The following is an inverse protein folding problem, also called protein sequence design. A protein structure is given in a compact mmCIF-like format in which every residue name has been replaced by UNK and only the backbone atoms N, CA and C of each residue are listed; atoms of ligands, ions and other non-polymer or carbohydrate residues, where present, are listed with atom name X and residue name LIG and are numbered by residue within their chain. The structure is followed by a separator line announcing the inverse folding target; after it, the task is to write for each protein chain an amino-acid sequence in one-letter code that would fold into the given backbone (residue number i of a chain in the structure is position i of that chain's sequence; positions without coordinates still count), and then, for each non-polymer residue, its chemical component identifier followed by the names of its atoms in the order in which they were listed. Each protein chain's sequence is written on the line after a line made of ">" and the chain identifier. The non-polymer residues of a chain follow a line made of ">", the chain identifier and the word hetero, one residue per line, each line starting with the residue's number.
data_IF_138931770342
#
_entry.id   IF_138931770342
#
_cell.length_a   1.000
_cell.length_b   1.000
_cell.length_c   1.000
_cell.angle_alpha   90.00
_cell.angle_beta   90.00
_cell.angle_gamma   90.00
#
_symmetry.space_group_name_H-M   'P 1'
#
loop_
_entity.id
_entity.type
_entity.pdbx_description
1 polymer ?
#
# COMPACT_ATOMS: atom_id res chain seq x y z
N UNK A 1 -16.62 -27.22 43.27
CA UNK A 1 -15.55 -25.75 42.63
C UNK A 1 -14.25 -27.33 42.04
N UNK A 2 -14.15 -26.87 40.82
CA UNK A 2 -13.10 -27.68 40.22
C UNK A 2 -11.82 -26.65 40.30
N UNK A 3 -10.76 -27.10 41.00
CA UNK A 3 -9.59 -26.31 41.51
C UNK A 3 -8.94 -26.39 39.91
N UNK A 4 -8.65 -25.89 38.85
CA UNK A 4 -8.27 -25.48 37.96
C UNK A 4 -6.77 -26.00 38.06
N UNK A 5 -6.23 -26.88 37.39
CA UNK A 5 -4.78 -26.84 37.86
C UNK A 5 -4.04 -25.92 36.86
N UNK A 6 -2.87 -25.32 37.67
CA UNK A 6 -2.32 -24.18 37.40
C UNK A 6 -2.04 -24.23 35.59
N UNK A 7 -1.66 -25.17 35.60
CA UNK A 7 -0.79 -25.89 34.04
C UNK A 7 -2.18 -25.69 33.10
N UNK A 8 -3.32 -26.48 33.19
CA UNK A 8 -4.03 -26.14 32.70
C UNK A 8 -4.58 -24.81 32.31
N UNK A 9 -4.83 -23.85 32.99
CA UNK A 9 -5.11 -22.62 32.77
C UNK A 9 -4.25 -21.96 32.12
N UNK A 10 -2.92 -22.26 32.11
CA UNK A 10 -1.92 -21.54 30.88
C UNK A 10 -1.39 -21.88 29.71
N UNK A 11 -2.17 -23.59 29.70
CA UNK A 11 -2.31 -24.18 28.66
C UNK A 11 -3.52 -23.82 27.50
N UNK A 12 -5.19 -23.47 28.42
CA UNK A 12 -6.22 -22.75 27.78
C UNK A 12 -5.67 -21.54 27.32
N UNK A 13 -4.99 -20.46 28.16
CA UNK A 13 -4.79 -19.10 27.90
C UNK A 13 -4.11 -19.22 26.42
N UNK A 14 -2.65 -20.05 26.42
CA UNK A 14 -1.86 -19.99 25.15
C UNK A 14 -3.24 -20.56 24.09
N UNK A 15 -4.08 -21.16 24.13
CA UNK A 15 -4.70 -21.94 22.81
C UNK A 15 -5.82 -21.17 22.76
N UNK A 16 -5.99 -20.04 23.30
CA UNK A 16 -7.14 -19.47 22.98
C UNK A 16 -6.26 -18.13 22.34
N UNK A 17 -5.15 -17.76 22.47
CA UNK A 17 -4.23 -16.95 22.32
C UNK A 17 -3.82 -17.18 20.61
N UNK A 18 -3.60 -18.73 20.56
CA UNK A 18 -3.04 -19.38 19.23
C UNK A 18 -4.91 -19.36 18.35
N UNK A 19 -5.92 -19.07 18.91
CA UNK A 19 -7.42 -19.16 17.94
C UNK A 19 -7.19 -17.41 17.63
N UNK A 20 -7.11 -17.02 18.15
CA UNK A 20 -7.22 -15.51 18.15
C UNK A 20 -6.43 -15.32 16.81
N UNK A 21 -5.08 -15.58 17.04
CA UNK A 21 -4.01 -15.37 15.68
C UNK A 21 -4.12 -15.59 14.69
N UNK A 22 -5.14 -16.85 14.76
CA UNK A 22 -5.52 -17.73 13.03
C UNK A 22 -6.44 -16.78 12.69
N UNK A 23 -7.57 -16.37 13.44
CA UNK A 23 -8.56 -15.44 13.23
C UNK A 23 -8.45 -14.54 12.35
N UNK A 24 -7.74 -13.70 13.65
CA UNK A 24 -6.60 -12.21 12.53
C UNK A 24 -6.08 -12.46 11.31
N UNK A 25 -5.75 -13.84 11.19
CA UNK A 25 -4.47 -14.02 10.08
C UNK A 25 -5.38 -14.29 8.49
N UNK A 26 -6.62 -15.03 9.08
CA UNK A 26 -7.69 -14.82 8.33
C UNK A 26 -8.32 -13.73 7.79
N UNK A 27 -8.54 -12.92 8.65
CA UNK A 27 -9.56 -11.52 7.69
C UNK A 27 -8.07 -10.66 7.32
N UNK A 28 -6.89 -10.72 7.87
CA UNK A 28 -6.04 -9.38 6.65
C UNK A 28 -5.67 -10.41 5.59
N UNK A 29 -5.89 -11.71 5.25
CA UNK A 29 -6.29 -12.68 3.94
C UNK A 29 -7.04 -12.24 2.73
N UNK A 30 -8.44 -11.71 3.15
CA UNK A 30 -9.38 -11.11 2.59
C UNK A 30 -9.16 -10.28 1.52
N UNK A 31 -8.80 -9.95 0.40
CA UNK A 31 -8.80 -8.87 -0.36
C UNK A 31 -10.10 -7.80 -0.65
N UNK A 32 -9.57 -6.70 -0.18
CA UNK A 32 -10.36 -5.50 -0.63
C UNK A 32 -10.32 -4.37 -1.20
N UNK A 33 -11.17 -3.30 -1.66
CA UNK A 33 -10.72 -2.40 -2.24
C UNK A 33 -10.17 -1.55 -1.34
N UNK A 34 -10.16 -1.29 -0.45
CA UNK A 34 -8.54 -0.56 0.51
C UNK A 34 -7.37 -0.97 0.70
N UNK A 35 -7.49 -2.38 0.45
CA UNK A 35 -6.20 -2.86 0.94
C UNK A 35 -5.75 -2.55 -0.77
N UNK A 36 -6.50 -3.09 -2.24
CA UNK A 36 -5.57 -2.43 -3.14
C UNK A 36 -5.18 -1.51 -3.22
N UNK A 37 -5.94 -0.15 -2.54
CA UNK A 37 -4.98 1.09 -2.03
C UNK A 37 -4.15 0.97 -1.84
N UNK A 38 -3.76 1.27 -0.68
CA UNK A 38 -3.57 1.17 0.37
C UNK A 38 -1.84 -0.17 -0.14
N UNK A 39 -1.92 -0.89 -1.02
CA UNK A 39 -0.91 -2.13 -1.59
C UNK A 39 -0.51 -1.41 -2.80
N UNK A 40 -1.50 -0.61 -4.08
CA UNK A 40 -0.65 0.41 -4.96
C UNK A 40 0.12 1.01 -4.60
N UNK A 41 -0.86 1.94 -3.61
CA UNK A 41 0.12 3.47 -2.96
C UNK A 41 1.48 2.82 -2.80
N UNK A 42 1.22 2.64 -2.28
CA UNK A 42 2.80 2.62 -0.94
C UNK A 42 3.98 1.74 -2.10
N UNK A 43 3.18 0.61 -2.81
CA UNK A 43 4.40 0.47 -4.31
C UNK A 43 4.68 1.77 -5.37
N UNK A 44 4.04 2.49 -5.50
CA UNK A 44 3.52 3.50 -6.40
C UNK A 44 4.77 4.79 -5.72
N UNK A 45 4.32 4.80 -4.61
CA UNK A 45 5.33 6.05 -3.83
C UNK A 45 6.79 5.92 -4.01
N UNK A 46 6.84 4.05 -3.15
CA UNK A 46 8.66 3.88 -3.15
C UNK A 46 9.01 3.19 -5.08
N UNK A 47 8.46 3.68 -5.50
CA UNK A 47 8.98 3.23 -7.18
C UNK A 47 8.87 1.77 -7.67
N UNK A 48 8.07 0.99 -6.68
CA UNK A 48 8.52 -0.42 -6.56
C UNK A 48 7.25 -1.22 -8.06
N UNK A 49 7.91 -1.97 -8.92
CA UNK A 49 7.23 -3.09 -9.90
C UNK A 49 5.92 -3.02 -9.40
N UNK A 50 6.13 -3.76 -7.99
CA UNK A 50 5.16 -4.56 -7.49
C UNK A 50 3.73 -4.13 -7.51
N UNK A 51 3.87 -2.79 -8.12
CA UNK A 51 2.65 -1.82 -8.28
C UNK A 51 2.17 -2.51 -9.42
N UNK A 52 2.15 -3.16 -10.04
CA UNK A 52 1.54 -3.72 -11.26
C UNK A 52 0.48 -4.65 -10.86
N UNK A 53 0.83 -5.66 -10.12
CA UNK A 53 -0.10 -6.64 -9.12
C UNK A 53 -1.18 -6.07 -8.87
N UNK A 54 -1.86 -5.06 -8.41
CA UNK A 54 -2.65 -3.92 -8.40
C UNK A 54 -3.48 -3.10 -9.67
N UNK A 55 -2.44 -3.46 -10.81
CA UNK A 55 -3.44 -2.46 -12.08
C UNK A 55 -3.91 -3.93 -12.29
N UNK A 56 -5.47 -2.45 -13.17
CA UNK A 56 -6.27 -3.81 -13.66
C UNK A 56 -5.50 -3.92 -14.92
N UNK A 57 -6.05 -5.18 -15.50
CA UNK A 57 -5.67 -5.84 -16.99
C UNK A 57 -6.19 -5.00 -18.36
N UNK A 58 -7.20 -4.44 -18.03
CA UNK A 58 -7.51 -3.27 -19.02
C UNK A 58 -6.55 -2.14 -19.31
N UNK A 59 -5.63 -1.67 -18.50
CA UNK A 59 -4.28 -0.66 -18.57
C UNK A 59 -3.39 -1.25 -18.64
N UNK A 60 -2.91 -2.02 -18.20
CA UNK A 60 -1.96 -3.40 -18.73
C UNK A 60 -1.61 -3.59 -19.98
N UNK A 61 -2.67 -4.00 -20.55
CA UNK A 61 -2.90 -4.69 -22.27
C UNK A 61 -3.10 -3.46 -23.25
N UNK A 62 -3.53 -1.85 -22.33
CA UNK A 62 -3.32 -0.92 -23.65
C UNK A 62 -2.73 -1.01 -24.56
N UNK A 63 -1.08 -1.26 -24.62
CA UNK A 63 0.37 -0.61 -25.03
C UNK A 63 1.07 -2.30 -25.03
N UNK A 64 1.82 -2.48 -26.11
CA UNK A 64 2.44 -3.77 -26.36
C UNK A 64 3.85 -3.66 -25.39
N UNK A 65 4.22 -2.40 -24.19
CA UNK A 65 5.14 -2.12 -23.08
C UNK A 65 4.24 -2.10 -21.91
N UNK A 66 5.50 -2.58 -21.47
CA UNK A 66 4.99 -2.50 -20.06
C UNK A 66 4.94 -1.03 -19.44
N UNK A 67 3.60 -1.04 -19.29
CA UNK A 67 3.48 0.58 -18.59
C UNK A 67 3.76 0.93 -17.67
N UNK A 68 4.20 -0.10 -16.64
CA UNK A 68 4.84 0.53 -15.30
C UNK A 68 6.31 0.50 -14.95
N UNK A 69 7.41 -0.63 -16.45
CA UNK A 69 8.21 0.02 -16.77
C UNK A 69 8.96 0.79 -17.38
N UNK A 70 7.64 1.61 -18.34
CA UNK A 70 8.27 2.70 -18.99
C UNK A 70 8.01 3.91 -17.80
N UNK A 71 6.83 3.97 -16.77
CA UNK A 71 6.71 4.85 -15.75
C UNK A 71 8.28 4.99 -15.34
N UNK A 72 8.23 3.80 -14.74
CA UNK A 72 9.64 4.15 -13.59
C UNK A 72 10.90 4.27 -14.79
N UNK A 73 11.44 3.83 -15.83
CA UNK A 73 12.28 4.67 -16.85
C UNK A 73 12.08 5.91 -16.45
N UNK A 74 11.10 6.38 -17.22
CA UNK A 74 10.63 7.89 -17.77
C UNK A 74 11.33 8.63 -15.98
N UNK A 75 11.06 8.14 -14.95
CA UNK A 75 11.16 8.94 -13.60
C UNK A 75 12.64 8.22 -13.44
N UNK A 76 13.38 7.54 -13.60
CA UNK A 76 14.90 7.06 -13.92
C UNK A 76 15.56 8.13 -14.28
N UNK A 77 14.85 8.45 -15.76
CA UNK A 77 15.99 9.53 -16.48
C UNK A 77 15.66 10.43 -16.35
N UNK A 78 14.65 11.21 -15.62
CA UNK A 78 14.40 12.31 -15.26
C UNK A 78 15.12 12.53 -13.67
N UNK A 79 15.67 12.12 -13.19
CA UNK A 79 16.58 11.93 -12.18
C UNK A 79 17.76 12.32 -12.57
N UNK A 80 17.98 11.28 -13.23
CA UNK A 80 19.52 11.72 -13.72
C UNK A 80 19.57 12.34 -14.23
N UNK A 81 19.02 13.17 -15.29
CA UNK A 81 18.80 14.70 -16.35
C UNK A 81 19.32 15.70 -14.96
N UNK A 82 18.72 15.21 -14.22
CA UNK A 82 18.70 16.53 -12.81
C UNK A 82 19.60 16.27 -11.87
N UNK A 83 21.11 15.04 -12.45
CA UNK A 83 21.89 14.75 -11.37
C UNK A 83 21.87 13.75 -10.09
N UNK A 84 20.89 13.29 -10.16
CA UNK A 84 20.15 12.81 -8.85
C UNK A 84 20.09 11.46 -8.86
N UNK A 85 20.36 10.14 -7.96
CA UNK A 85 19.98 8.97 -7.64
C UNK A 85 18.15 8.75 -7.86
N UNK A 86 17.57 7.71 -8.46
CA UNK A 86 16.45 7.58 -8.27
C UNK A 86 15.94 7.36 -6.81
N UNK A 87 16.83 6.82 -6.18
CA UNK A 87 17.06 6.55 -4.26
C UNK A 87 15.89 8.20 -3.87
N UNK A 88 16.59 8.60 -4.48
CA UNK A 88 15.82 10.13 -3.63
C UNK A 88 14.82 10.12 -3.93
N UNK A 89 13.89 9.84 -5.07
CA UNK A 89 12.79 10.15 -5.28
C UNK A 89 11.71 8.84 -4.69
N UNK A 90 12.26 8.06 -4.22
CA UNK A 90 11.59 6.88 -3.32
C UNK A 90 11.22 8.08 -2.04
N UNK A 91 9.83 7.84 -1.95
CA UNK A 91 9.09 8.16 -0.41
C UNK A 91 8.30 6.95 -0.14
N UNK A 92 8.32 6.82 1.30
CA UNK A 92 7.71 6.01 2.17
C UNK A 92 6.58 6.68 2.34
N UNK A 93 5.08 6.24 2.39
CA UNK A 93 3.81 6.40 2.83
C UNK A 93 3.30 5.93 3.84
N UNK A 94 3.03 6.64 4.76
CA UNK A 94 2.42 5.81 6.84
C UNK A 94 1.57 7.13 7.11
N UNK A 95 1.28 6.94 7.89
CA UNK A 95 -0.17 7.38 8.46
C UNK A 95 -1.18 7.48 7.53
N UNK A 96 -1.82 6.31 6.88
CA UNK A 96 -2.36 6.08 5.84
C UNK A 96 -3.65 5.96 6.38
N UNK A 97 -4.80 6.27 6.09
CA UNK A 97 -6.22 6.64 6.55
C UNK A 97 -6.86 5.89 5.09
N UNK A 98 -8.02 5.26 4.95
CA UNK A 98 -8.76 5.04 3.90
C UNK A 98 -10.40 5.28 4.08
N UNK A 99 -11.04 5.71 2.99
CA UNK A 99 -11.98 5.73 3.15
C UNK A 99 -12.63 5.42 1.89
N UNK A 100 -14.69 4.88 2.10
CA UNK A 100 -14.93 4.51 0.96
C UNK A 100 -16.08 4.99 0.58
N UNK A 101 -15.73 6.39 -0.33
CA UNK A 101 -17.06 6.68 -0.90
C UNK A 101 -18.18 6.15 -1.60
N UNK A 102 -17.89 5.44 -2.53
CA UNK A 102 -18.59 3.98 -3.03
C UNK A 102 -18.31 3.35 -3.28
N UNK A 103 -19.70 2.00 -3.21
CA UNK A 103 -18.77 0.78 -3.57
C UNK A 103 -19.91 0.20 -4.07
N UNK A 104 -19.86 -1.24 -5.04
CA UNK A 104 -20.26 -2.42 -5.01
C UNK A 104 -19.89 -3.50 -5.80
N UNK A 105 -20.25 -4.43 -5.79
CA UNK A 105 -20.02 -5.60 -6.28
C UNK A 105 -18.52 -5.80 -6.89
N UNK A 106 -18.52 -4.97 -7.75
CA UNK A 106 -17.77 -5.12 -8.96
C UNK A 106 -16.22 -3.77 -9.00
N UNK A 107 -17.02 -2.81 -8.63
CA UNK A 107 -15.98 -1.38 -8.78
C UNK A 107 -16.46 -0.87 -7.46
N UNK A 108 -15.38 0.37 -6.78
CA UNK A 108 -15.52 1.23 -5.64
C UNK A 108 -14.23 1.88 -6.01
N UNK A 109 -14.76 3.13 -5.59
CA UNK A 109 -13.91 4.57 -5.04
C UNK A 109 -13.62 4.83 -3.83
N UNK A 110 -12.46 4.34 -3.57
CA UNK A 110 -11.85 4.76 -2.26
C UNK A 110 -10.81 5.82 -2.00
N UNK A 111 -10.79 6.79 -1.09
CA UNK A 111 -10.13 8.28 -0.46
C UNK A 111 -9.47 7.55 -0.04
N UNK A 112 -8.08 7.56 -0.51
CA UNK A 112 -6.80 7.60 0.58
C UNK A 112 -6.41 8.55 0.85
N UNK A 113 -6.01 8.60 2.32
CA UNK A 113 -5.02 10.44 3.06
C UNK A 113 -3.88 9.46 3.50
N UNK A 114 -2.84 10.31 3.55
CA UNK A 114 -1.53 9.95 4.62
C UNK A 114 -0.57 11.19 4.21
N UNK A 115 0.65 10.69 4.72
CA UNK A 115 1.83 11.72 4.78
C UNK A 115 2.98 11.03 4.35
N UNK A 116 3.67 11.36 3.01
CA UNK A 116 4.79 10.80 2.74
C UNK A 116 6.63 11.87 3.20
N UNK A 117 7.24 10.89 3.29
CA UNK A 117 8.40 11.24 3.28
C UNK A 117 9.33 10.16 2.73
N UNK A 118 10.81 10.96 1.63
CA UNK A 118 12.05 10.66 1.20
C UNK A 118 12.54 9.21 2.47
N UNK A 119 12.71 8.68 1.18
CA UNK A 119 13.12 7.38 2.02
C UNK A 119 14.21 6.52 1.13
N UNK A 120 15.28 7.22 1.65
CA UNK A 120 16.79 7.19 0.81
C UNK A 120 17.19 5.46 1.06
N UNK A 121 16.74 5.42 2.16
CA UNK A 121 17.04 3.62 2.78
C UNK A 121 15.99 3.16 3.87
N UNK A 122 15.96 2.35 3.78
CA UNK A 122 14.96 1.57 5.17
C UNK A 122 15.07 2.07 6.38
N UNK A 123 16.16 2.91 6.97
CA UNK A 123 16.12 3.62 7.95
C UNK A 123 15.73 4.88 8.25
N UNK A 124 16.23 5.65 7.41
CA UNK A 124 15.97 6.82 7.10
C UNK A 124 14.61 7.51 7.35
N UNK A 125 13.31 6.98 6.92
CA UNK A 125 12.15 7.34 7.09
C UNK A 125 11.83 7.41 8.66
N UNK A 126 12.07 6.52 9.37
CA UNK A 126 12.14 5.96 10.99
C UNK A 126 12.41 6.76 11.63
N UNK A 127 14.01 7.39 10.88
CA UNK A 127 14.94 8.16 11.94
C UNK A 127 14.57 9.29 11.30
N UNK A 128 13.74 10.00 10.05
CA UNK A 128 13.46 11.57 9.80
C UNK A 128 11.81 11.30 10.96
N UNK A 129 10.95 10.57 10.91
CA UNK A 129 9.75 10.44 11.89
C UNK A 129 10.33 10.68 12.81
N UNK A 130 10.93 10.09 13.44
CA UNK A 130 11.16 10.44 15.57
C UNK A 130 12.14 11.75 15.81
N UNK A 131 12.80 12.23 14.58
CA UNK A 131 13.19 13.49 14.64
C UNK A 131 12.76 14.81 13.84
N UNK A 132 11.55 14.47 13.51
CA UNK A 132 11.20 15.41 12.81
C UNK A 132 11.80 16.02 11.37
N UNK A 133 13.01 15.41 10.72
CA UNK A 133 13.87 15.38 9.88
C UNK A 133 13.18 15.51 8.54
N UNK A 134 13.38 16.60 7.79
CA UNK A 134 12.99 16.54 5.99
C UNK A 134 11.45 17.10 5.98
N UNK A 135 11.19 17.39 4.88
CA UNK A 135 9.30 17.84 4.26
C UNK A 135 8.84 16.83 4.09
N UNK A 136 7.76 16.70 4.96
CA UNK A 136 6.62 15.91 5.00
C UNK A 136 5.75 16.74 3.95
N UNK A 137 5.09 15.97 3.28
CA UNK A 137 3.79 15.92 2.29
C UNK A 137 2.49 15.30 2.47
N UNK A 138 1.47 15.80 2.58
CA UNK A 138 0.37 15.05 2.45
C UNK A 138 -0.48 14.53 1.05
N UNK A 139 -0.43 13.29 1.28
CA UNK A 139 -1.41 12.37 -0.02
C UNK A 139 -3.09 12.91 0.30
N UNK A 140 -4.34 13.30 -0.66
CA UNK A 140 -5.26 12.98 -0.22
C UNK A 140 -5.59 12.54 -2.00
N UNK A 141 -6.04 11.75 -1.75
CA UNK A 141 -6.71 11.15 -3.59
C UNK A 141 -7.90 10.15 -3.69
N UNK A 142 -8.07 10.19 -4.40
CA UNK A 142 -9.83 9.12 -4.97
C UNK A 142 -9.27 8.33 -5.60
N UNK A 143 -9.07 7.04 -5.22
CA UNK A 143 -8.68 6.15 -6.20
C UNK A 143 -10.10 5.17 -6.51
N UNK A 144 -9.97 4.73 -7.61
CA UNK A 144 -11.23 3.92 -8.36
C UNK A 144 -10.28 2.60 -8.54
N UNK A 145 -10.93 1.37 -8.35
CA UNK A 145 -10.79 -0.08 -8.08
C UNK A 145 -12.07 -0.38 -8.67
N UNK A 146 -11.38 -1.46 -9.24
CA UNK A 146 -12.55 -2.40 -9.72
C UNK A 146 -12.24 -4.24 -9.22
N UNK A 147 -12.57 -4.96 -9.86
CA UNK A 147 -13.13 -5.98 -9.49
C UNK A 147 -12.63 -6.70 -10.37
N UNK A 148 -11.52 -7.82 -10.38
CA UNK A 148 -10.99 -8.79 -11.54
C UNK A 148 -10.28 -10.13 -10.99
N UNK A 149 -11.24 -11.27 -11.60
CA UNK A 149 -10.56 -12.43 -11.22
C UNK A 149 -10.74 -12.97 -9.40
N UNK A 150 -11.71 -11.96 -8.78
CA UNK A 150 -12.00 -12.40 -7.46
C UNK A 150 -10.99 -11.45 -6.60
N UNK A 151 -10.29 -10.43 -6.82
CA UNK A 151 -9.47 -9.54 -6.78
C UNK A 151 -9.79 -8.06 -7.10
N UNK A 152 -9.12 -7.00 -6.19
CA UNK A 152 -9.46 -5.41 -6.36
C UNK A 152 -8.30 -4.86 -7.02
N UNK A 153 -8.25 -4.49 -8.17
CA UNK A 153 -7.15 -3.55 -8.91
C UNK A 153 -7.71 -2.22 -8.99
N UNK A 154 -6.53 -1.30 -9.08
CA UNK A 154 -6.77 0.23 -9.33
C UNK A 154 -6.81 0.47 -11.02
N UNK A 155 -7.60 1.19 -11.30
CA UNK A 155 -8.15 1.65 -12.81
C UNK A 155 -8.28 2.89 -12.76
N UNK A 156 -7.96 3.49 -13.82
CA UNK A 156 -7.54 4.81 -14.23
C UNK A 156 -6.80 5.88 -14.02
N UNK A 157 -6.98 6.90 -13.26
CA UNK A 157 -5.73 7.80 -13.76
C UNK A 157 -4.80 6.97 -12.25
N UNK A 158 -3.98 6.38 -13.01
CA UNK A 158 -2.36 5.55 -12.28
C UNK A 158 -1.23 6.27 -11.58
N UNK A 159 -0.84 7.22 -12.52
CA UNK A 159 0.61 7.86 -12.50
C UNK A 159 0.12 9.34 -12.12
N UNK A 160 -0.75 9.67 -11.34
CA UNK A 160 -1.19 10.91 -10.95
C UNK A 160 -1.29 11.24 -9.37
N UNK A 161 -0.67 9.88 -8.58
CA UNK A 161 -1.04 10.36 -7.56
C UNK A 161 -0.15 11.78 -6.82
N UNK A 162 -0.17 12.92 -6.67
CA UNK A 162 0.02 13.91 -6.16
C UNK A 162 0.51 14.23 -4.26
N UNK A 163 1.79 14.70 -4.14
CA UNK A 163 1.96 14.97 -3.06
C UNK A 163 1.55 16.87 -3.22
N UNK A 164 0.71 17.10 -2.29
CA UNK A 164 0.32 18.43 -1.79
C UNK A 164 1.60 19.35 -1.15
#
# INVERSE_FOLDING_TARGET
>A
MVRLNRSVGIILVLIIGLVVQIIFSMVDAKDSPNKAVVEFSKSYFMLDKSMAKRICKKQLASDDTDMVDNYLYSIAKTARERGFDINFLKNKLYDIETETISKNDAEANIRITGKIKVAINSVYPVVAKIFNIGSTHEVDEIIHVIKEDGKWKVCGKLFSLTSI
#
